data_IF_048035091112
#
_entry.id   IF_048035091112
#
_cell.length_a   1.000
_cell.length_b   1.000
_cell.length_c   1.000
_cell.angle_alpha   90.00
_cell.angle_beta   90.00
_cell.angle_gamma   90.00
#
_symmetry.space_group_name_H-M   'P 1'
#
loop_
_entity.id
_entity.type
_entity.pdbx_description
1 polymer ?
#
# COMPACT_ATOMS: atom_id res chain seq x y z
N UNK A 1 30.50 -51.54 20.54
CA UNK A 1 29.70 -50.95 19.07
C UNK A 1 29.04 -50.27 19.11
N UNK A 2 29.01 -48.98 19.15
CA UNK A 2 28.03 -47.86 19.59
C UNK A 2 27.60 -47.65 17.70
N UNK A 3 26.28 -47.84 17.28
CA UNK A 3 25.24 -47.49 16.16
C UNK A 3 25.29 -45.90 16.31
N UNK A 4 25.73 -45.03 15.86
CA UNK A 4 25.30 -44.00 14.80
C UNK A 4 24.01 -43.83 14.20
N UNK A 5 23.26 -43.25 15.31
CA UNK A 5 22.20 -43.18 14.29
C UNK A 5 22.02 -41.10 13.57
N UNK A 6 21.79 -42.01 12.38
CA UNK A 6 21.84 -40.27 11.31
C UNK A 6 20.29 -39.84 11.14
N UNK A 7 20.34 -38.79 11.99
CA UNK A 7 18.99 -38.03 12.13
C UNK A 7 19.45 -37.14 10.66
N UNK A 8 18.41 -37.73 9.75
CA UNK A 8 17.96 -37.10 8.36
C UNK A 8 17.20 -36.00 8.89
N UNK A 9 17.76 -34.36 8.62
CA UNK A 9 17.27 -33.14 8.69
C UNK A 9 15.92 -32.89 7.61
N UNK A 10 15.28 -33.15 7.43
CA UNK A 10 14.18 -32.64 6.41
C UNK A 10 14.03 -31.46 6.09
N UNK A 11 14.70 -30.92 5.05
CA UNK A 11 14.78 -29.18 5.30
C UNK A 11 13.56 -29.17 3.96
N UNK A 12 12.11 -28.34 5.24
CA UNK A 12 11.13 -27.88 4.42
C UNK A 12 11.54 -26.76 3.40
N UNK A 13 11.02 -26.80 2.27
CA UNK A 13 10.84 -26.09 1.07
C UNK A 13 9.74 -24.95 1.84
N UNK A 14 9.89 -24.12 1.91
CA UNK A 14 8.97 -23.26 2.01
C UNK A 14 8.41 -22.36 0.44
N UNK A 15 7.59 -22.97 -0.54
CA UNK A 15 7.40 -22.54 -2.10
C UNK A 15 6.59 -21.05 -1.01
N UNK A 16 7.18 -19.95 -1.64
CA UNK A 16 6.57 -18.18 -1.47
C UNK A 16 6.04 -18.70 -2.71
N UNK A 17 4.75 -18.83 -2.72
CA UNK A 17 3.62 -18.34 -4.07
C UNK A 17 3.98 -16.97 -4.14
N UNK A 18 4.32 -16.47 -5.46
CA UNK A 18 4.53 -15.31 -5.73
C UNK A 18 2.93 -14.90 -6.23
N UNK A 19 2.34 -13.98 -5.69
CA UNK A 19 0.89 -13.69 -5.84
C UNK A 19 1.20 -13.23 -7.43
N UNK A 20 0.46 -13.56 -8.39
CA UNK A 20 0.45 -12.48 -9.97
C UNK A 20 -0.05 -11.16 -9.36
N UNK A 21 1.15 -10.43 -9.95
CA UNK A 21 0.71 -8.97 -10.11
C UNK A 21 -0.60 -8.63 -10.70
N UNK A 22 -1.50 -8.09 -10.25
CA UNK A 22 -2.48 -7.57 -10.96
C UNK A 22 -2.34 -6.29 -12.18
N UNK A 23 -2.43 -6.42 -13.20
CA UNK A 23 -2.42 -5.72 -14.18
C UNK A 23 -3.15 -4.07 -13.77
N UNK A 24 -2.10 -3.02 -13.94
CA UNK A 24 -2.50 -1.89 -13.39
C UNK A 24 -3.75 -0.99 -14.08
N UNK A 25 -4.24 -1.59 -15.51
CA UNK A 25 -4.38 -1.05 -16.31
C UNK A 25 -6.45 -1.09 -15.77
N UNK A 26 -6.35 -1.51 -14.70
CA UNK A 26 -7.84 -2.21 -14.26
C UNK A 26 -8.22 -1.48 -12.95
N UNK A 27 -7.84 -0.65 -12.33
CA UNK A 27 -8.16 0.13 -11.60
C UNK A 27 -7.99 1.69 -12.33
N UNK A 28 -9.48 2.34 -11.89
CA UNK A 28 -10.06 2.92 -12.40
C UNK A 28 -8.93 4.59 -11.55
N UNK A 29 -8.67 5.69 -12.19
CA UNK A 29 -8.10 6.76 -11.09
C UNK A 29 -9.03 7.35 -10.24
N UNK A 30 -8.69 7.97 -8.79
CA UNK A 30 -9.89 8.37 -8.15
C UNK A 30 -10.37 9.92 -9.04
N UNK A 31 -11.37 9.86 -8.08
CA UNK A 31 -12.71 11.36 -8.74
C UNK A 31 -11.61 12.44 -8.16
N UNK A 32 -11.46 13.78 -9.37
CA UNK A 32 -11.03 14.78 -9.10
C UNK A 32 -10.83 15.20 -6.98
N UNK A 33 -11.88 15.12 -6.74
CA UNK A 33 -12.32 15.66 -5.34
C UNK A 33 -11.43 14.73 -4.42
N UNK A 34 -10.72 13.56 -4.43
CA UNK A 34 -10.53 12.95 -3.50
C UNK A 34 -9.79 13.63 -2.42
N UNK A 35 -9.13 14.68 -2.51
CA UNK A 35 -8.52 15.20 -1.17
C UNK A 35 -9.31 15.60 -0.41
N UNK A 36 -10.50 15.98 -0.62
CA UNK A 36 -11.41 16.25 0.26
C UNK A 36 -12.36 15.21 1.11
N UNK A 37 -11.96 13.66 0.98
CA UNK A 37 -12.22 12.81 1.38
C UNK A 37 -11.65 13.01 3.16
N UNK A 38 -11.71 11.96 3.83
CA UNK A 38 -11.00 11.68 5.26
C UNK A 38 -9.46 11.31 4.83
N UNK A 39 -8.47 12.45 5.57
CA UNK A 39 -7.11 11.92 5.49
C UNK A 39 -6.95 11.16 6.97
N UNK A 40 -6.03 10.32 5.99
CA UNK A 40 -5.90 8.80 7.07
C UNK A 40 -4.59 9.20 8.20
N UNK A 41 -3.59 9.30 7.29
CA UNK A 41 -2.35 10.06 7.61
C UNK A 41 -1.15 11.15 6.24
N UNK A 42 -0.19 11.27 6.98
CA UNK A 42 0.54 11.51 6.12
C UNK A 42 2.07 11.03 6.91
N UNK A 43 2.58 10.47 6.16
CA UNK A 43 4.05 9.46 5.93
C UNK A 43 5.26 10.36 5.42
N UNK A 44 6.48 10.85 5.52
CA UNK A 44 7.37 11.30 5.02
C UNK A 44 8.91 10.18 4.75
N UNK A 45 8.78 9.96 3.40
CA UNK A 45 10.04 8.91 3.34
C UNK A 45 11.54 9.61 3.03
N UNK A 46 12.36 9.97 4.50
CA UNK A 46 13.10 10.97 3.63
C UNK A 46 14.54 10.16 3.25
N UNK A 47 16.10 11.09 2.67
CA UNK A 47 17.21 10.36 2.46
C UNK A 47 17.48 9.35 3.20
N UNK A 48 17.23 9.33 4.89
CA UNK A 48 17.72 7.97 5.82
C UNK A 48 17.07 6.76 5.75
N UNK A 49 15.87 6.84 4.86
CA UNK A 49 15.19 5.25 4.73
C UNK A 49 15.70 4.74 3.58
N UNK A 50 16.13 3.17 3.52
CA UNK A 50 16.56 2.87 2.51
C UNK A 50 15.21 2.46 1.04
N UNK A 51 13.98 2.93 1.60
CA UNK A 51 12.80 3.03 0.98
C UNK A 51 13.19 4.74 -0.47
N UNK A 52 13.95 5.72 0.05
CA UNK A 52 14.19 6.67 -0.37
C UNK A 52 14.05 6.68 -2.21
N UNK A 53 15.22 6.07 -2.50
CA UNK A 53 15.43 5.64 -3.56
C UNK A 53 13.98 5.34 -4.48
N UNK A 54 13.19 4.44 -4.28
CA UNK A 54 11.84 4.27 -5.16
C UNK A 54 10.81 5.19 -4.37
N UNK A 55 10.91 5.26 -3.10
CA UNK A 55 9.61 5.83 -2.58
C UNK A 55 9.46 7.14 -1.95
N UNK A 56 10.50 7.80 -2.18
CA UNK A 56 11.34 9.14 -1.70
C UNK A 56 9.98 10.21 -1.60
N UNK A 57 9.32 10.89 -0.78
CA UNK A 57 8.76 11.88 -0.65
C UNK A 57 7.48 12.04 0.62
N UNK A 58 6.77 13.00 0.60
CA UNK A 58 5.62 13.23 1.30
C UNK A 58 4.19 12.50 0.79
N UNK A 59 3.71 11.08 1.24
CA UNK A 59 3.00 10.44 1.21
C UNK A 59 1.39 11.19 1.83
N UNK A 60 0.80 11.47 0.92
CA UNK A 60 -0.92 12.08 2.31
C UNK A 60 -1.91 11.04 1.56
N UNK A 61 -2.23 9.72 2.94
CA UNK A 61 -3.33 8.78 2.02
C UNK A 61 -4.77 9.26 2.71
N UNK A 62 -5.46 9.10 2.06
CA UNK A 62 -7.27 9.85 2.03
C UNK A 62 -8.04 8.11 1.64
N UNK A 63 -9.03 8.41 2.51
CA UNK A 63 -9.62 7.10 2.36
C UNK A 63 -11.42 7.76 1.74
N UNK A 64 -12.00 7.37 1.11
CA UNK A 64 -13.39 7.51 0.45
C UNK A 64 -14.37 7.26 1.63
N UNK A 65 -15.55 7.53 1.74
CA UNK A 65 -16.22 7.60 3.01
C UNK A 65 -17.08 6.26 3.24
N UNK A 66 -17.06 4.78 2.27
CA UNK A 66 -17.00 4.01 2.66
C UNK A 66 -16.39 3.14 3.47
N UNK A 67 -15.14 3.68 3.16
CA UNK A 67 -13.63 3.14 3.60
C UNK A 67 -13.78 3.53 5.01
N UNK A 68 -13.73 5.05 5.16
CA UNK A 68 -13.60 5.88 6.56
C UNK A 68 -14.50 5.18 7.29
N UNK A 69 -15.63 4.87 7.40
CA UNK A 69 -16.82 3.89 8.59
C UNK A 69 -16.38 2.59 8.60
N UNK A 70 -15.36 1.85 7.82
CA UNK A 70 -14.35 0.52 8.26
C UNK A 70 -13.47 0.53 8.55
N UNK A 71 -12.60 1.58 8.15
CA UNK A 71 -11.27 2.27 9.03
C UNK A 71 -11.96 2.39 10.33
N UNK A 72 -12.59 3.35 10.83
CA UNK A 72 -13.21 3.67 12.23
C UNK A 72 -13.78 2.39 13.05
N UNK A 73 -13.68 1.54 12.66
CA UNK A 73 -14.20 0.31 13.50
C UNK A 73 -13.18 -1.05 12.89
N UNK A 74 -12.15 -0.63 12.64
CA UNK A 74 -11.33 -1.51 12.53
C UNK A 74 -11.90 -2.66 11.63
N UNK A 75 -12.21 -2.55 10.89
CA UNK A 75 -12.61 -3.14 9.28
C UNK A 75 -13.70 -4.11 9.58
N UNK A 76 -13.88 -4.94 8.63
CA UNK A 76 -13.23 -5.28 7.32
C UNK A 76 -14.04 -4.48 6.47
N UNK A 77 -13.56 -4.06 5.27
CA UNK A 77 -13.83 -3.28 4.25
C UNK A 77 -14.48 -3.48 3.23
N UNK A 78 -15.58 -2.79 3.48
CA UNK A 78 -16.96 -3.38 2.20
C UNK A 78 -16.03 -2.78 0.57
N UNK A 79 -16.61 -3.96 -0.37
CA UNK A 79 -16.39 -3.34 -1.79
C UNK A 79 -16.87 -1.74 -1.81
N UNK A 80 -15.95 -1.25 -2.85
CA UNK A 80 -16.32 0.39 -2.87
C UNK A 80 -15.33 0.86 -2.29
N UNK A 81 -14.59 0.41 -1.08
CA UNK A 81 -13.40 1.22 -0.08
C UNK A 81 -12.97 1.49 -1.10
N UNK A 82 -12.08 3.14 -1.02
CA UNK A 82 -10.95 3.34 -1.98
C UNK A 82 -9.76 3.79 -1.01
N UNK A 83 -8.62 3.89 -1.03
CA UNK A 83 -7.50 4.39 -0.60
C UNK A 83 -7.03 5.02 -1.17
N UNK A 84 -6.66 6.48 -1.55
CA UNK A 84 -5.93 7.27 -2.28
C UNK A 84 -4.52 8.01 -1.50
N UNK A 85 -3.21 7.44 -2.42
CA UNK A 85 -1.59 8.14 -1.27
C UNK A 85 -1.41 9.07 -2.59
N UNK A 86 -1.55 9.95 -2.31
CA UNK A 86 -0.95 10.88 -3.10
C UNK A 86 0.42 11.35 -2.99
N UNK A 87 1.39 11.07 -3.73
CA UNK A 87 2.86 11.27 -3.63
C UNK A 87 3.24 12.48 -3.95
N UNK A 88 4.03 13.40 -3.16
CA UNK A 88 4.44 14.60 -3.39
C UNK A 88 5.94 14.29 -3.28
N UNK A 89 6.90 15.27 -3.73
CA UNK A 89 8.61 15.74 -3.32
C UNK A 89 7.86 17.12 -2.25
N UNK A 90 9.17 17.12 -1.47
CA UNK A 90 9.19 17.80 -0.32
C UNK A 90 10.28 18.61 -0.37
N UNK A 91 10.29 20.02 0.41
CA UNK A 91 11.45 20.45 0.71
C UNK A 91 11.12 21.08 2.22
N UNK A 92 12.91 21.22 2.84
CA UNK A 92 12.93 20.70 4.06
C UNK A 92 13.33 22.57 4.13
N UNK A 93 12.91 23.53 5.46
CA UNK A 93 13.60 24.84 5.02
C UNK A 93 12.86 25.19 6.66
N UNK A 94 14.46 25.83 7.10
CA UNK A 94 14.05 26.37 8.66
C UNK A 94 13.04 24.98 9.68
N UNK A 95 13.99 23.46 9.44
CA UNK A 95 12.81 22.62 10.22
C UNK A 95 11.53 22.21 9.69
N UNK A 96 10.93 22.90 9.01
CA UNK A 96 9.54 22.58 8.06
C UNK A 96 9.60 21.72 6.96
N UNK A 97 8.82 21.06 6.84
CA UNK A 97 8.58 19.95 5.95
C UNK A 97 7.75 20.71 4.86
N UNK A 98 8.05 21.20 3.68
CA UNK A 98 6.61 21.68 2.65
C UNK A 98 6.45 20.84 1.75
N UNK A 99 5.08 20.36 1.12
CA UNK A 99 4.65 19.45 0.47
C UNK A 99 5.42 20.78 -1.39
N UNK A 100 5.74 19.57 -2.15
CA UNK A 100 5.96 19.83 -3.35
C UNK A 100 5.14 19.18 -4.47
N UNK A 101 5.63 19.16 -5.65
CA UNK A 101 5.15 18.91 -6.93
C UNK A 101 4.78 17.42 -6.52
N UNK A 102 3.88 16.87 -6.94
CA UNK A 102 2.83 15.21 -7.13
C UNK A 102 4.05 15.00 -8.31
N UNK A 103 4.38 13.68 -7.35
CA UNK A 103 4.93 13.06 -8.01
C UNK A 103 4.46 11.90 -8.65
N UNK A 104 3.11 11.53 -7.97
CA UNK A 104 2.13 10.34 -8.92
C UNK A 104 1.20 10.24 -7.34
N UNK A 105 0.22 9.41 -8.02
CA UNK A 105 -0.64 8.63 -7.24
C UNK A 105 -0.63 7.25 -6.97
N UNK A 106 -1.18 6.68 -5.75
CA UNK A 106 -0.99 4.92 -5.88
C UNK A 106 -3.01 4.98 -5.26
N UNK A 107 -3.20 3.72 -6.01
CA UNK A 107 -5.02 3.74 -5.31
C UNK A 107 -5.18 2.08 -5.17
N UNK A 108 -5.66 2.37 -3.96
CA UNK A 108 -6.00 0.93 -3.66
C UNK A 108 -7.49 0.66 -3.79
N UNK A 109 -8.42 0.32 -4.75
CA UNK A 109 -10.02 0.04 -4.67
C UNK A 109 -9.89 -1.84 -4.35
N UNK A 110 -11.62 -1.78 -3.41
CA UNK A 110 -11.89 -3.06 -2.85
C UNK A 110 -12.72 -3.95 -3.87
N UNK A 111 -12.72 -4.58 -4.38
CA UNK A 111 -13.78 -5.54 -5.17
C UNK A 111 -13.54 -6.99 -4.93
N UNK A 112 -14.11 -7.54 -4.04
CA UNK A 112 -13.61 -9.08 -3.76
C UNK A 112 -14.42 -9.98 -4.95
N UNK A 113 -14.65 -9.26 -5.63
CA UNK A 113 -15.38 -10.45 -6.77
C UNK A 113 -14.02 -10.18 -7.79
N UNK A 114 -13.48 -9.38 -8.13
CA UNK A 114 -12.86 -8.47 -9.11
C UNK A 114 -11.15 -9.22 -8.61
N UNK A 115 -10.98 -8.73 -7.91
CA UNK A 115 -9.89 -8.76 -7.53
C UNK A 115 -9.57 -10.25 -5.71
N UNK A 116 -10.19 -10.78 -6.40
CA UNK A 116 -10.07 -12.45 -5.59
C UNK A 116 -9.15 -12.73 -4.98
N UNK A 117 -7.74 -12.96 -6.12
CA UNK A 117 -6.61 -13.17 -6.39
C UNK A 117 -5.94 -12.38 -5.38
N UNK A 118 -6.14 -10.78 -4.86
CA UNK A 118 -5.57 -10.28 -4.25
C UNK A 118 -5.97 -10.14 -2.96
N UNK A 119 -6.66 -11.10 -2.35
CA UNK A 119 -7.68 -10.70 -1.24
C UNK A 119 -8.87 -9.76 -1.20
N UNK A 120 -9.37 -9.18 -2.83
CA UNK A 120 -10.21 -8.66 -2.96
C UNK A 120 -10.19 -6.74 -3.08
N UNK A 121 -8.35 -6.76 -3.30
CA UNK A 121 -7.78 -5.35 -3.82
C UNK A 121 -7.25 -5.13 -4.81
N UNK A 122 -7.59 -4.13 -6.04
CA UNK A 122 -6.78 -4.00 -7.20
C UNK A 122 -6.04 -2.98 -6.16
N UNK A 123 -5.48 -2.62 -7.52
CA UNK A 123 -3.62 -1.88 -7.05
C UNK A 123 -3.42 -0.75 -8.36
N UNK A 124 -3.19 0.29 -8.27
CA UNK A 124 -3.05 0.86 -9.28
C UNK A 124 -1.22 2.02 -8.86
N UNK A 125 -0.84 1.96 -9.97
CA UNK A 125 0.68 3.34 -9.44
C UNK A 125 1.00 4.55 -10.10
#
# INVERSE_FOLDING_TARGET
MQKLRLLSATLALVAVTAFPAQPADDVKPPPAGYRHWFHVNTMIIDKASPLFKDLGGMHNVYVNSVGEAALKKGGPYPDKSMFVTDLHDFTVSDGSYVEGARKGLAVMVKDSKKYASTGGWGFQF
#
